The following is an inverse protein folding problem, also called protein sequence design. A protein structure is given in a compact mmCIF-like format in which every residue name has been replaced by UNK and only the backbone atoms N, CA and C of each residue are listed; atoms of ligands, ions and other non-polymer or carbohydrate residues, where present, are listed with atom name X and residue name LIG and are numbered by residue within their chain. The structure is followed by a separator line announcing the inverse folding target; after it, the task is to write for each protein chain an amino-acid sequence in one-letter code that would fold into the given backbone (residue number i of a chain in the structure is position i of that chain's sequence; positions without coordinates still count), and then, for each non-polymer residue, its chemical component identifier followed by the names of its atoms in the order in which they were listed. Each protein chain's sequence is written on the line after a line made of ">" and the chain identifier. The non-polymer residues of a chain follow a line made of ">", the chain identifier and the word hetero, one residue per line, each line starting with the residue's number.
data_IF_273677943121
#
_entry.id   IF_273677943121
#
_cell.length_a   1.000
_cell.length_b   1.000
_cell.length_c   1.000
_cell.angle_alpha   90.00
_cell.angle_beta   90.00
_cell.angle_gamma   90.00
#
_symmetry.space_group_name_H-M   'P 1'
#
loop_
_entity.id
_entity.type
_entity.pdbx_description
1 polymer ?
#
# COMPACT_ATOMS: atom_id res chain seq x y z
N UNK A 1 12.81 8.48 -11.63
CA UNK A 1 12.11 9.86 -12.52
C UNK A 1 11.70 8.96 -14.17
N UNK A 2 11.12 8.21 -14.39
CA UNK A 2 10.43 7.81 -15.73
C UNK A 2 9.88 8.69 -16.46
N UNK A 3 10.25 9.38 -17.39
CA UNK A 3 9.81 10.55 -18.43
C UNK A 3 9.44 10.10 -19.75
N UNK A 4 8.22 9.47 -19.87
CA UNK A 4 7.57 9.42 -21.13
C UNK A 4 6.96 10.23 -21.95
N UNK A 5 7.59 10.73 -22.74
CA UNK A 5 6.66 11.32 -23.38
C UNK A 5 6.27 11.10 -24.81
N UNK A 6 4.94 10.84 -24.48
CA UNK A 6 3.93 10.28 -25.66
C UNK A 6 2.80 11.18 -25.58
N UNK A 7 1.74 11.58 -26.41
CA UNK A 7 0.82 12.41 -26.55
C UNK A 7 -0.54 12.00 -26.11
N UNK A 8 -0.04 10.65 -25.20
CA UNK A 8 -1.50 10.03 -24.79
C UNK A 8 -1.18 9.06 -23.50
N UNK A 9 -0.99 9.93 -22.18
CA UNK A 9 -0.78 9.63 -21.03
C UNK A 9 -1.76 8.63 -20.68
N UNK A 10 -2.48 7.68 -21.49
CA UNK A 10 -3.30 5.98 -20.66
C UNK A 10 -2.88 5.51 -20.12
N UNK A 11 -2.45 5.77 -18.79
CA UNK A 11 -2.36 4.40 -18.27
C UNK A 11 -3.16 3.07 -18.62
N UNK A 12 -2.30 2.34 -18.96
CA UNK A 12 -2.95 1.34 -20.00
C UNK A 12 -3.70 0.67 -18.89
N UNK A 13 -5.35 0.66 -19.04
CA UNK A 13 -6.12 -0.77 -17.97
C UNK A 13 -5.33 -1.67 -17.56
N UNK A 14 -5.03 -2.28 -16.14
CA UNK A 14 -4.18 -2.94 -15.99
C UNK A 14 -5.47 -4.00 -15.58
N UNK A 15 -6.37 -3.71 -16.69
CA UNK A 15 -7.64 -4.52 -16.67
C UNK A 15 -7.18 -6.02 -17.81
N UNK A 16 -6.85 -7.29 -16.66
CA UNK A 16 -6.82 -8.92 -17.06
C UNK A 16 -7.52 -9.51 -15.72
N UNK A 17 -8.03 -9.13 -14.71
CA UNK A 17 -8.87 -9.93 -13.80
C UNK A 17 -8.26 -10.30 -12.68
N UNK A 18 -6.93 -9.56 -11.99
CA UNK A 18 -6.68 -9.82 -11.19
C UNK A 18 -7.07 -9.32 -10.01
N UNK A 19 -7.67 -9.99 -9.56
CA UNK A 19 -8.49 -10.11 -8.07
C UNK A 19 -7.44 -9.17 -6.94
N UNK A 20 -8.00 -7.91 -6.78
CA UNK A 20 -7.32 -6.83 -5.94
C UNK A 20 -8.03 -6.26 -4.65
N UNK A 21 -7.00 -6.08 -4.38
CA UNK A 21 -7.24 -4.60 -2.93
C UNK A 21 -6.91 -3.48 -3.14
N UNK A 22 -7.75 -2.63 -3.13
CA UNK A 22 -6.98 -1.06 -2.81
C UNK A 22 -6.78 -0.72 -1.63
N UNK A 23 -6.61 -0.33 -1.73
CA UNK A 23 -5.58 0.38 -0.32
C UNK A 23 -5.74 2.19 -0.48
N UNK A 24 -6.41 2.98 0.30
CA UNK A 24 -6.54 4.58 0.18
C UNK A 24 -5.78 4.88 1.25
N UNK A 25 -4.30 5.50 1.06
CA UNK A 25 -3.02 6.00 1.39
C UNK A 25 -3.88 7.78 2.41
N UNK A 26 -3.96 7.64 3.00
CA UNK A 26 -4.12 8.79 4.49
C UNK A 26 -2.60 9.51 4.78
N UNK A 27 -1.94 9.30 4.68
CA UNK A 27 -0.43 9.61 4.67
C UNK A 27 0.10 9.00 5.48
N UNK A 28 -0.51 7.46 6.10
CA UNK A 28 0.40 6.43 6.95
C UNK A 28 1.74 6.29 6.42
N UNK A 29 2.87 6.29 7.42
CA UNK A 29 4.22 5.70 7.01
C UNK A 29 3.91 4.08 6.89
N UNK A 30 2.58 3.73 7.06
CA UNK A 30 2.28 1.61 7.66
C UNK A 30 1.60 2.04 6.06
N UNK A 31 1.68 2.53 5.12
CA UNK A 31 0.45 2.07 4.07
C UNK A 31 1.13 1.15 3.09
N UNK A 32 2.77 1.32 2.91
CA UNK A 32 3.36 0.95 2.01
C UNK A 32 3.24 -1.00 2.85
N UNK A 33 3.25 -1.01 3.95
CA UNK A 33 3.68 -2.23 5.26
C UNK A 33 2.45 -3.22 4.79
N UNK A 34 0.97 -2.36 4.66
CA UNK A 34 -0.36 -3.10 4.66
C UNK A 34 -0.35 -4.04 3.27
N UNK A 35 0.00 -2.88 2.03
CA UNK A 35 0.29 -3.38 0.65
C UNK A 35 0.99 -4.97 0.64
N UNK A 36 2.41 -4.51 1.48
CA UNK A 36 3.07 -5.84 1.67
C UNK A 36 2.31 -6.89 2.28
N UNK A 37 1.70 -6.56 3.62
CA UNK A 37 0.66 -7.88 3.74
C UNK A 37 -0.04 -8.50 3.30
N UNK A 38 -0.79 -7.64 2.44
CA UNK A 38 -1.72 -8.19 1.47
C UNK A 38 -1.05 -9.09 0.56
N UNK A 39 0.19 -8.67 0.15
CA UNK A 39 0.99 -9.77 -1.11
C UNK A 39 1.22 -10.77 -0.44
N UNK A 40 1.55 -10.80 0.62
CA UNK A 40 2.49 -11.56 1.62
C UNK A 40 0.93 -13.02 1.84
N UNK A 41 -0.02 -12.41 2.12
CA UNK A 41 -1.26 -13.34 1.87
C UNK A 41 -1.78 -13.79 0.37
N UNK A 42 -0.92 -13.60 -0.64
CA UNK A 42 -1.03 -13.84 -2.05
C UNK A 42 -1.92 -12.99 -2.37
N UNK A 43 -2.60 -12.02 -2.52
CA UNK A 43 -3.64 -11.16 -3.23
C UNK A 43 -2.99 -10.20 -3.66
N UNK A 44 -3.31 -9.49 -4.47
CA UNK A 44 -2.31 -8.51 -5.43
C UNK A 44 -3.39 -6.86 -4.34
N UNK A 45 -2.55 -5.88 -4.56
CA UNK A 45 -3.12 -4.93 -3.91
C UNK A 45 -2.31 -3.85 -4.56
N UNK A 46 -3.32 -2.31 -4.81
CA UNK A 46 -2.69 -0.75 -5.09
C UNK A 46 -3.17 -0.04 -4.43
N UNK A 47 -1.93 0.33 -4.00
CA UNK A 47 -2.48 2.08 -3.46
C UNK A 47 -2.77 3.36 -4.16
N UNK A 48 -3.35 3.81 -3.91
CA UNK A 48 -3.75 5.38 -4.35
C UNK A 48 -4.47 6.17 -3.38
N UNK A 49 -3.96 7.31 -4.17
CA UNK A 49 -4.15 8.88 -2.91
C UNK A 49 -5.71 8.45 -2.09
N UNK A 50 -5.63 8.78 -1.43
CA UNK A 50 -7.32 9.19 -0.21
C UNK A 50 -8.13 9.42 -1.06
N UNK A 51 -7.82 10.53 -1.78
CA UNK A 51 -8.60 11.42 -3.02
C UNK A 51 -9.06 11.10 -4.15
N UNK A 52 -9.23 9.72 -4.30
CA UNK A 52 -8.92 9.25 -6.08
C UNK A 52 -10.41 9.12 -5.62
N UNK A 53 -11.32 9.71 -6.83
CA UNK A 53 -12.63 9.40 -7.24
C UNK A 53 -13.12 8.12 -7.13
N UNK A 54 -13.98 7.79 -6.41
CA UNK A 54 -15.12 7.06 -6.12
C UNK A 54 -15.44 5.69 -7.65
N UNK A 55 -15.24 6.73 -8.79
CA UNK A 55 -15.63 5.86 -10.01
C UNK A 55 -14.10 5.31 -10.78
N UNK A 56 -13.02 5.79 -10.07
CA UNK A 56 -12.11 5.35 -10.69
C UNK A 56 -11.69 4.17 -9.71
N UNK A 57 -12.00 4.54 -8.45
CA UNK A 57 -11.86 2.88 -7.75
C UNK A 57 -12.43 2.01 -8.39
N UNK A 58 -14.16 2.22 -8.57
CA UNK A 58 -14.33 1.15 -9.10
C UNK A 58 -14.51 0.76 -10.35
N UNK A 59 -13.56 1.11 -11.58
CA UNK A 59 -12.90 0.69 -12.56
C UNK A 59 -11.86 -0.16 -12.32
N UNK A 60 -11.40 -0.05 -11.54
CA UNK A 60 -10.40 -1.12 -10.73
C UNK A 60 -11.15 -2.78 -10.33
N UNK A 61 -12.67 -2.93 -10.09
CA UNK A 61 -13.17 -3.71 -9.80
C UNK A 61 -12.22 -4.43 -8.27
N UNK A 62 -12.19 -3.81 -7.38
CA UNK A 62 -11.66 -4.39 -6.71
C UNK A 62 -12.08 -4.92 -5.68
N UNK A 63 -12.10 -6.26 -5.42
CA UNK A 63 -12.64 -7.31 -4.44
C UNK A 63 -12.48 -6.70 -2.84
N UNK A 64 -12.39 -5.66 -2.64
CA UNK A 64 -12.33 -4.46 -1.43
C UNK A 64 -11.56 -3.56 -1.44
N UNK A 65 -11.75 -2.58 -0.27
CA UNK A 65 -11.05 -1.80 0.16
C UNK A 65 -10.62 -1.73 1.34
N UNK A 66 -9.27 -1.12 1.67
CA UNK A 66 -8.92 -0.91 2.82
C UNK A 66 -8.40 0.86 2.85
N UNK A 67 -8.84 1.71 4.12
CA UNK A 67 -8.75 3.04 4.95
C UNK A 67 -7.34 2.92 5.48
N UNK A 68 -6.35 3.33 5.16
CA UNK A 68 -4.50 3.14 5.85
C UNK A 68 -4.86 4.18 6.96
N UNK A 69 -3.97 3.96 7.89
CA UNK A 69 -4.30 4.76 9.16
C UNK A 69 -3.48 6.54 8.47
N UNK A 70 -3.61 7.25 9.51
CA UNK A 70 -2.81 8.45 8.97
C UNK A 70 -2.51 9.03 10.10
N UNK A 71 -1.87 10.60 10.62
CA UNK A 71 -1.28 11.00 11.19
C UNK A 71 -2.16 12.15 11.62
N UNK A 72 -3.20 12.73 10.69
CA UNK A 72 -4.15 13.31 11.40
C UNK A 72 -5.16 13.21 12.19
N UNK A 73 -6.20 14.05 12.94
CA UNK A 73 -7.55 13.89 13.39
C UNK A 73 -8.37 14.40 12.40
N UNK A 74 -9.32 13.07 12.06
CA UNK A 74 -10.38 13.13 11.67
C UNK A 74 -11.54 14.77 10.81
N UNK A 75 -11.18 15.32 12.50
CA UNK A 75 -11.58 16.63 12.62
C UNK A 75 -10.56 17.73 12.91
N UNK A 76 -9.39 17.86 11.82
CA UNK A 76 -8.84 18.87 11.30
C UNK A 76 -9.46 19.36 10.28
N UNK A 77 -8.87 20.75 10.20
CA UNK A 77 -9.52 21.15 9.13
C UNK A 77 -9.23 20.88 7.88
N UNK A 78 -7.62 20.78 7.79
CA UNK A 78 -7.11 20.08 6.88
C UNK A 78 -6.57 18.16 6.54
N UNK A 79 -7.95 17.42 6.99
CA UNK A 79 -8.02 16.26 7.59
C UNK A 79 -7.95 15.65 5.94
N UNK A 80 -7.12 14.59 5.81
CA UNK A 80 -7.38 14.34 3.92
C UNK A 80 -9.05 12.89 4.54
N UNK A 81 -9.51 13.41 3.70
CA UNK A 81 -11.18 12.45 3.85
C UNK A 81 -10.97 11.98 2.30
N UNK A 82 -11.66 10.78 1.95
CA UNK A 82 -11.69 10.85 0.83
C UNK A 82 -13.44 10.60 0.40
N UNK A 83 -13.78 10.12 -1.25
CA UNK A 83 -14.32 10.41 -2.02
C UNK A 83 -15.82 9.59 -0.54
N UNK A 84 -17.21 10.48 -0.16
CA UNK A 84 -18.22 9.51 0.47
C UNK A 84 -18.35 8.23 -0.43
N UNK A 85 -18.59 8.30 -1.31
CA UNK A 85 -19.45 7.51 -2.81
C UNK A 85 -18.19 6.31 -2.35
N UNK A 86 -17.01 6.01 -2.24
CA UNK A 86 -16.40 4.81 -1.66
C UNK A 86 -16.97 3.86 -0.39
N UNK A 87 -17.73 4.15 0.13
CA UNK A 87 -18.52 3.84 0.94
C UNK A 87 -20.29 2.91 0.09
N UNK A 88 -20.29 3.26 -1.39
CA UNK A 88 -21.41 2.62 -1.61
C UNK A 88 -20.93 1.90 -2.58
N UNK A 89 -19.80 1.66 -2.85
CA UNK A 89 -19.45 0.34 -3.96
C UNK A 89 -19.33 -0.72 -3.98
N UNK A 90 -20.31 -1.09 -3.11
CA UNK A 90 -20.89 -2.27 -2.11
C UNK A 90 -19.68 -3.46 -2.43
N UNK A 91 -18.51 -3.12 -1.89
CA UNK A 91 -17.03 -3.95 -1.57
C UNK A 91 -17.11 -4.02 -0.06
N UNK A 92 -16.16 -5.18 0.47
CA UNK A 92 -15.99 -4.98 2.02
C UNK A 92 -15.24 -3.71 1.97
N UNK A 93 -15.18 -3.19 3.00
CA UNK A 93 -13.85 -1.83 2.97
C UNK A 93 -13.43 -2.26 5.10
N UNK A 94 -12.09 -2.31 5.07
CA UNK A 94 -11.28 -2.38 6.56
C UNK A 94 -11.07 -0.83 6.80
N UNK A 95 -11.42 -0.29 8.21
CA UNK A 95 -10.58 1.03 7.91
C UNK A 95 -9.62 0.34 9.19
N UNK A 96 -8.18 1.07 9.23
CA UNK A 96 -7.29 0.74 10.04
C UNK A 96 -7.03 2.20 11.14
N UNK A 97 -6.94 2.06 12.39
CA UNK A 97 -6.29 3.51 12.80
C UNK A 97 -7.20 4.85 12.44
N UNK A 98 -6.74 5.59 11.48
CA UNK A 98 -7.59 7.07 11.16
C UNK A 98 -8.66 6.42 10.26
N UNK A 99 -8.59 5.22 9.17
CA UNK A 99 -9.30 4.88 8.32
C UNK A 99 -10.69 4.29 9.36
N UNK A 100 -10.43 3.81 10.36
CA UNK A 100 -12.17 3.51 10.96
C UNK A 100 -12.41 4.70 11.53
N UNK A 101 -11.91 5.78 11.77
CA UNK A 101 -11.99 6.78 12.45
C UNK A 101 -13.18 7.69 11.27
N UNK A 102 -11.83 7.79 10.30
CA UNK A 102 -12.87 8.19 8.93
C UNK A 102 -14.14 7.67 8.34
N UNK A 103 -14.27 5.97 8.52
CA UNK A 103 -15.58 5.74 8.25
C UNK A 103 -16.22 5.81 9.09
N UNK A 104 -16.35 6.03 10.76
CA UNK A 104 -16.81 6.52 11.30
C UNK A 104 -17.77 7.43 11.38
N UNK A 105 -16.90 8.55 11.24
CA UNK A 105 -17.68 10.32 10.65
C UNK A 105 -18.31 10.40 9.90
N UNK A 106 -18.28 9.61 8.76
CA UNK A 106 -18.84 9.39 7.54
C UNK A 106 -20.41 8.84 7.68
N UNK A 107 -20.35 7.61 8.21
CA UNK A 107 -21.33 6.86 8.67
C UNK A 107 -22.40 7.24 9.96
N UNK A 108 -22.10 8.53 10.91
CA UNK A 108 -22.56 8.76 11.58
C UNK A 108 -21.86 8.59 13.11
N UNK A 109 -20.94 7.94 13.35
CA UNK A 109 -20.51 7.94 14.45
C UNK A 109 -19.75 8.99 15.14
N UNK A 110 -18.92 8.85 16.01
CA UNK A 110 -17.96 10.15 16.99
C UNK A 110 -16.89 9.74 17.28
N UNK A 111 -15.93 10.31 16.63
CA UNK A 111 -14.74 10.49 17.21
C UNK A 111 -14.41 11.47 18.23
N UNK A 112 -13.59 11.23 19.19
CA UNK A 112 -13.06 12.16 20.09
C UNK A 112 -11.51 12.25 20.65
N UNK A 113 -11.35 13.42 21.44
CA UNK A 113 -9.68 12.87 21.43
C UNK A 113 -9.99 12.14 22.92
N UNK A 114 -8.79 11.26 23.31
CA UNK A 114 -8.90 10.26 24.16
C UNK A 114 -8.16 10.80 25.18
N UNK A 115 -8.93 10.69 26.35
CA UNK A 115 -8.14 11.31 28.11
C UNK A 115 -6.61 10.62 27.82
N UNK A 116 -6.66 9.25 27.67
CA UNK A 116 -5.51 8.53 28.00
C UNK A 116 -5.42 7.98 26.42
N UNK A 117 -3.98 8.71 25.49
CA UNK A 117 -3.96 7.95 24.66
C UNK A 117 -3.19 6.51 24.45
N UNK A 118 -3.18 5.65 23.53
CA UNK A 118 -2.74 4.12 23.44
C UNK A 118 -1.27 4.60 22.40
N UNK A 119 -0.31 3.97 22.83
CA UNK A 119 0.75 4.02 22.18
C UNK A 119 1.58 2.78 22.37
N UNK A 120 2.23 1.87 21.43
CA UNK A 120 3.09 1.50 21.88
C UNK A 120 2.09 -0.29 21.69
N UNK A 121 2.57 -1.51 22.65
CA UNK A 121 2.21 -2.73 22.81
C UNK A 121 0.30 -2.11 23.86
N UNK A 122 -0.28 -2.74 23.51
CA UNK A 122 -1.65 -3.43 23.97
C UNK A 122 -2.37 -4.56 23.39
N UNK A 123 -3.07 -4.96 24.48
CA UNK A 123 -3.74 -6.27 24.80
C UNK A 123 -5.31 -6.00 24.29
N UNK A 124 -5.62 -6.85 23.34
CA UNK A 124 -6.95 -6.77 22.41
C UNK A 124 -7.85 -7.90 23.42
N UNK A 125 -8.67 -7.94 23.61
CA UNK A 125 -9.52 -8.98 23.74
C UNK A 125 -10.93 -9.48 23.16
N UNK A 126 -11.14 -10.25 22.23
CA UNK A 126 -12.17 -10.54 21.06
C UNK A 126 -13.51 -10.62 21.81
N UNK A 127 -14.39 -9.95 21.79
CA UNK A 127 -15.54 -10.00 22.54
C UNK A 127 -16.69 -11.01 21.44
N UNK A 128 -16.81 -11.09 20.07
CA UNK A 128 -17.45 -11.63 19.72
C UNK A 128 -16.35 -12.41 18.28
N UNK A 129 -16.38 -14.07 19.15
CA UNK A 129 -15.49 -14.61 18.47
C UNK A 129 -16.34 -15.28 16.87
N UNK A 130 -16.97 -14.67 16.44
CA UNK A 130 -18.09 -14.97 15.35
C UNK A 130 -17.37 -13.48 14.44
N UNK A 131 -16.86 -12.84 14.27
CA UNK A 131 -16.24 -12.06 13.62
C UNK A 131 -15.19 -12.80 12.66
N UNK A 132 -15.55 -12.82 11.66
CA UNK A 132 -14.63 -13.13 10.41
C UNK A 132 -13.11 -12.59 10.49
N UNK A 133 -12.98 -11.41 10.71
CA UNK A 133 -11.87 -10.81 10.86
C UNK A 133 -11.24 -11.60 11.98
N UNK A 134 -11.67 -12.34 13.12
CA UNK A 134 -11.01 -12.95 14.28
C UNK A 134 -10.92 -14.80 14.18
N UNK A 135 -11.48 -14.81 13.07
CA UNK A 135 -11.99 -16.56 13.22
C UNK A 135 -10.57 -17.32 13.18
N UNK A 136 -10.51 -18.35 14.39
CA UNK A 136 -9.37 -19.04 14.65
C UNK A 136 -8.21 -18.14 15.19
N UNK A 137 -8.46 -17.30 15.99
CA UNK A 137 -7.73 -16.16 17.03
C UNK A 137 -7.95 -16.59 18.22
N UNK A 138 -7.02 -16.14 19.17
CA UNK A 138 -7.19 -16.46 20.79
C UNK A 138 -8.39 -15.19 20.75
N UNK A 139 -8.82 -15.46 22.18
CA UNK A 139 -9.69 -14.56 22.68
C UNK A 139 -8.86 -13.45 23.53
N UNK A 140 -7.35 -13.21 23.55
CA UNK A 140 -6.89 -12.39 23.81
C UNK A 140 -5.78 -12.22 23.41
N UNK A 141 -5.44 -11.22 22.56
CA UNK A 141 -3.77 -11.07 21.34
C UNK A 141 -3.19 -9.82 21.96
N UNK A 142 -1.92 -9.45 21.64
CA UNK A 142 -0.93 -8.32 21.89
C UNK A 142 -1.30 -7.59 20.61
N UNK A 143 -1.60 -6.12 20.51
CA UNK A 143 -1.85 -5.25 18.96
C UNK A 143 -1.18 -4.25 19.10
N UNK A 144 -0.63 -3.91 18.11
CA UNK A 144 -0.02 -2.43 18.00
C UNK A 144 -0.69 -0.99 18.19
N UNK A 145 -1.16 -0.58 19.19
CA UNK A 145 -1.29 1.18 19.22
C UNK A 145 -0.95 1.96 19.16
N UNK A 146 -1.16 3.46 18.30
CA UNK A 146 -0.95 4.60 17.77
C UNK A 146 -1.83 5.13 17.60
N UNK A 147 -2.48 5.79 18.57
CA UNK A 147 -3.85 6.89 18.50
C UNK A 147 -3.93 7.85 19.30
N UNK A 148 -4.29 9.32 19.43
CA UNK A 148 -4.66 9.67 19.99
C UNK A 148 -6.50 9.75 20.36
N UNK A 149 -6.64 9.96 19.28
CA UNK A 149 -8.35 10.20 18.48
C UNK A 149 -8.85 8.78 19.25
N UNK A 150 -10.31 8.37 19.73
CA UNK A 150 -10.61 7.33 19.60
C UNK A 150 -12.60 7.30 19.17
N UNK A 151 -12.65 6.48 18.73
CA UNK A 151 -14.56 6.25 18.60
C UNK A 151 -15.16 6.57 19.89
N UNK A 152 -16.03 7.21 20.09
CA UNK A 152 -16.91 6.95 21.44
C UNK A 152 -17.92 6.79 20.92
N UNK A 153 -18.73 7.23 19.74
CA UNK A 153 -19.96 7.06 19.43
C UNK A 153 -20.18 5.49 18.27
N UNK A 154 -20.40 4.65 18.06
CA UNK A 154 -20.59 3.92 16.66
C UNK A 154 -21.57 4.46 15.93
N UNK A 155 -21.35 4.13 14.66
CA UNK A 155 -22.26 4.30 13.52
C UNK A 155 -23.58 3.64 13.47
N UNK A 156 -24.68 3.51 13.16
CA UNK A 156 -25.67 3.01 12.79
C UNK A 156 -25.30 1.37 12.08
N UNK A 157 -26.02 -0.16 13.23
CA UNK A 157 -25.57 -0.65 12.56
C UNK A 157 -24.45 -1.65 12.60
N UNK A 158 -23.57 -0.80 13.07
CA UNK A 158 -21.75 -1.36 13.66
C UNK A 158 -22.07 -1.88 15.14
N UNK A 159 -21.64 -2.87 15.48
CA UNK A 159 -21.21 -3.17 16.88
C UNK A 159 -19.60 -3.45 17.02
N UNK A 160 -19.23 -3.60 18.62
CA UNK A 160 -18.32 -4.05 18.97
C UNK A 160 -17.46 -5.59 18.79
N UNK A 161 -16.49 -5.81 18.40
CA UNK A 161 -16.18 -7.27 18.31
C UNK A 161 -15.01 -7.33 19.02
N UNK A 162 -13.83 -6.21 19.22
CA UNK A 162 -12.93 -6.28 20.32
C UNK A 162 -12.66 -4.95 21.08
N UNK A 163 -11.61 -5.16 22.50
CA UNK A 163 -11.87 -4.14 23.34
C UNK A 163 -10.17 -3.85 23.66
N UNK A 164 -9.80 -2.71 23.90
CA UNK A 164 -8.95 -2.65 24.57
C UNK A 164 -9.01 -2.11 25.63
N UNK A 165 -7.81 -1.92 26.72
CA UNK A 165 -8.27 -1.15 27.95
C UNK A 165 -9.03 0.81 28.01
N UNK A 166 -8.18 1.06 27.21
CA UNK A 166 -8.60 2.44 26.47
C UNK A 166 -9.65 2.59 25.82
N UNK A 167 -9.58 1.51 24.74
CA UNK A 167 -10.68 1.50 23.71
C UNK A 167 -11.73 0.53 23.36
N UNK A 168 -13.18 1.11 24.12
CA UNK A 168 -14.03 0.13 24.29
C UNK A 168 -14.72 -0.03 22.60
N UNK A 169 -13.96 0.27 21.61
CA UNK A 169 -14.45 0.14 19.97
C UNK A 169 -12.97 -0.46 19.09
N UNK A 170 -12.55 -0.87 20.19
CA UNK A 170 -11.00 -1.34 19.96
C UNK A 170 -10.93 -2.34 18.55
N UNK A 171 -11.79 -3.05 18.09
CA UNK A 171 -12.28 -3.29 16.67
C UNK A 171 -14.13 -3.42 16.68
N UNK A 172 -14.54 -3.45 15.02
CA UNK A 172 -15.72 -2.73 15.30
C UNK A 172 -15.93 -3.53 13.50
N UNK A 173 -17.48 -3.96 13.63
CA UNK A 173 -17.83 -4.41 12.20
C UNK A 173 -19.14 -3.66 12.32
N UNK A 174 -19.48 -3.96 10.80
CA UNK A 174 -20.72 -3.99 10.62
C UNK A 174 -21.29 -4.67 8.97
N UNK A 175 -21.75 -6.51 9.82
CA UNK A 175 -21.45 -7.35 9.15
C UNK A 175 -22.92 -7.41 7.83
N UNK A 176 -23.75 -6.58 7.69
CA UNK A 176 -24.53 -6.24 6.55
C UNK A 176 -23.87 -5.57 5.15
N UNK A 177 -23.08 -4.75 5.53
CA UNK A 177 -22.55 -3.58 4.40
C UNK A 177 -21.08 -4.46 4.64
N UNK A 178 -20.61 -5.53 5.54
CA UNK A 178 -19.35 -5.89 5.37
C UNK A 178 -18.31 -5.18 5.47
N UNK A 179 -18.61 -3.69 6.55
CA UNK A 179 -17.61 -3.23 7.08
C UNK A 179 -16.99 -3.56 8.48
N UNK A 180 -15.73 -3.28 8.65
CA UNK A 180 -14.65 -3.42 9.36
C UNK A 180 -13.99 -2.31 9.80
N UNK A 181 -13.57 -2.11 10.99
CA UNK A 181 -12.66 -1.73 11.43
C UNK A 181 -12.03 -1.69 13.07
N UNK A 182 -10.27 -1.23 12.54
CA UNK A 182 -9.56 -1.88 13.42
C UNK A 182 -8.62 -0.45 14.27
N UNK A 183 -8.94 0.02 15.23
CA UNK A 183 -8.09 0.95 15.98
C UNK A 183 -6.63 0.42 16.41
N UNK A 184 -6.01 -0.39 15.80
CA UNK A 184 -5.17 -0.93 16.42
C UNK A 184 -4.33 -1.23 15.01
N UNK A 185 -2.62 -1.37 14.90
CA UNK A 185 -2.23 -1.43 13.48
C UNK A 185 -1.77 -3.16 13.32
N UNK A 186 -2.72 -4.21 12.37
CA UNK A 186 -2.37 -5.57 12.14
C UNK A 186 -1.13 -5.43 11.12
N UNK A 187 -0.70 -4.34 10.73
CA UNK A 187 0.52 -4.61 9.52
C UNK A 187 2.09 -4.54 9.93
N UNK A 188 1.88 -3.78 11.11
CA UNK A 188 3.36 -4.00 12.09
C UNK A 188 3.77 -5.23 12.80
N UNK A 189 4.67 -5.36 12.83
CA UNK A 189 5.71 -6.96 13.17
C UNK A 189 5.03 -6.90 15.06
N UNK A 190 4.80 -6.10 15.43
CA UNK A 190 4.56 -5.62 16.26
C UNK A 190 3.02 -6.07 17.14
N UNK A 191 2.39 -6.28 15.99
CA UNK A 191 0.91 -7.12 15.86
C UNK A 191 0.80 -8.89 15.44
N UNK A 192 1.71 -9.57 16.61
CA UNK A 192 2.15 -10.70 15.70
C UNK A 192 1.08 -11.48 14.94
N UNK A 193 -0.48 -11.79 15.61
CA UNK A 193 -1.30 -12.41 14.35
C UNK A 193 -2.02 -11.15 13.78
N UNK A 194 -1.20 -10.03 13.03
CA UNK A 194 -1.40 -8.97 12.55
C UNK A 194 -2.20 -9.45 11.05
N UNK A 195 -1.19 -10.47 10.26
CA UNK A 195 -0.81 -11.14 9.20
C UNK A 195 -2.73 -12.11 9.13
N UNK A 196 -2.76 -12.98 9.88
CA UNK A 196 -3.76 -13.52 10.12
C UNK A 196 -5.29 -13.12 10.10
N UNK A 197 -5.13 -11.57 10.73
CA UNK A 197 -6.32 -10.54 10.61
C UNK A 197 -6.58 -10.42 9.15
N UNK A 198 -5.64 -9.62 8.56
CA UNK A 198 -5.59 -9.09 6.88
C UNK A 198 -6.01 -10.46 6.22
N UNK A 199 -5.43 -11.31 6.46
CA UNK A 199 -5.58 -12.38 5.59
C UNK A 199 -7.08 -12.96 5.53
N UNK A 200 -7.56 -12.79 7.05
CA UNK A 200 -8.84 -13.29 7.05
C UNK A 200 -10.37 -12.25 6.30
N UNK A 201 -9.26 -10.87 6.17
CA UNK A 201 -9.92 -9.75 5.78
C UNK A 201 -10.20 -10.16 4.14
N UNK A 202 -9.22 -10.38 3.63
CA UNK A 202 -8.93 -10.90 2.12
C UNK A 202 -9.47 -11.64 1.21
N UNK A 203 -8.76 -13.02 2.15
CA UNK A 203 -9.64 -14.43 1.91
C UNK A 203 -11.09 -14.83 1.98
N UNK A 204 -11.44 -14.37 3.59
CA UNK A 204 -12.63 -14.80 3.90
C UNK A 204 -13.80 -13.78 3.78
N UNK A 205 -13.39 -12.28 3.56
CA UNK A 205 -14.40 -11.42 3.36
C UNK A 205 -14.40 -11.06 2.30
N UNK A 206 -13.39 -10.61 1.53
CA UNK A 206 -13.51 -10.27 0.16
C UNK A 206 -13.49 -11.59 -0.60
N UNK A 207 -13.26 -12.46 -0.27
CA UNK A 207 -13.72 -13.66 -1.25
C UNK A 207 -12.23 -13.62 -2.31
N UNK A 208 -11.07 -13.34 -1.69
CA UNK A 208 -10.10 -13.43 -2.92
C UNK A 208 -9.23 -15.39 -3.08
N UNK A 209 -9.00 -15.13 -4.04
CA UNK A 209 -7.92 -16.60 -4.12
C UNK A 209 -6.69 -16.13 -3.77
N UNK A 210 -5.81 -17.15 -3.82
CA UNK A 210 -3.91 -17.31 -3.34
C UNK A 210 -3.52 -16.75 -4.60
N UNK A 211 -4.19 -16.71 -5.68
CA UNK A 211 -2.99 -16.71 -7.15
C UNK A 211 -2.09 -16.00 -7.20
N UNK A 212 -1.85 -14.67 -6.33
CA UNK A 212 -0.49 -13.83 -6.37
C UNK A 212 0.62 -14.44 -6.17
N UNK A 213 1.46 -14.13 -7.27
CA UNK A 213 3.13 -14.45 -6.51
C UNK A 213 3.59 -13.38 -7.13
N UNK A 214 4.84 -13.29 -6.81
CA UNK A 214 5.64 -12.24 -7.16
C UNK A 214 6.28 -12.78 -8.75
N UNK A 215 6.35 -13.95 -9.13
CA UNK A 215 6.87 -14.54 -10.15
C UNK A 215 5.95 -14.13 -11.27
N UNK A 216 4.28 -14.31 -10.71
CA UNK A 216 3.29 -14.03 -11.86
C UNK A 216 2.95 -12.25 -12.13
N UNK A 217 3.25 -11.73 -11.16
CA UNK A 217 3.74 -10.05 -11.63
C UNK A 217 5.02 -9.81 -11.95
N UNK A 218 5.65 -10.52 -11.84
CA UNK A 218 7.02 -10.23 -12.84
C UNK A 218 6.25 -10.65 -14.63
N UNK A 219 6.21 -11.88 -14.56
CA UNK A 219 5.75 -11.73 -16.28
C UNK A 219 4.98 -11.34 -16.84
N UNK A 220 3.42 -10.86 -15.92
CA UNK A 220 3.05 -10.33 -16.59
C UNK A 220 2.91 -8.63 -16.40
N UNK A 221 4.10 -8.24 -15.96
CA UNK A 221 4.84 -7.01 -15.89
C UNK A 221 5.60 -6.88 -17.41
N UNK A 222 6.81 -7.99 -18.09
CA UNK A 222 7.74 -8.32 -18.85
C UNK A 222 6.34 -8.24 -19.92
N UNK A 223 5.29 -8.59 -20.12
CA UNK A 223 4.38 -8.60 -21.18
C UNK A 223 3.70 -6.90 -20.97
N UNK A 224 3.43 -6.68 -20.41
CA UNK A 224 2.66 -5.20 -20.46
C UNK A 224 3.80 -4.48 -20.82
N UNK A 225 4.96 -4.63 -20.35
CA UNK A 225 6.38 -3.91 -20.55
C UNK A 225 6.53 -4.17 -22.39
N UNK A 226 6.45 -5.39 -22.56
CA UNK A 226 6.73 -5.73 -24.46
C UNK A 226 5.66 -4.77 -24.99
N UNK A 227 4.27 -5.05 -24.79
CA UNK A 227 2.87 -4.15 -25.37
C UNK A 227 3.48 -2.68 -25.60
N UNK A 228 3.68 -2.32 -24.67
CA UNK A 228 3.50 -0.85 -24.25
C UNK A 228 5.19 0.12 -25.48
N UNK A 229 5.81 -0.84 -24.80
CA UNK A 229 7.22 -0.60 -26.15
C UNK A 229 7.18 -0.63 -27.33
N UNK A 230 7.17 -1.76 -27.90
CA UNK A 230 6.71 -2.52 -28.68
C UNK A 230 8.26 -2.20 -29.93
N UNK A 231 8.61 -1.76 -30.68
CA UNK A 231 9.78 -1.84 -31.40
C UNK A 231 10.36 -0.47 -31.01
N UNK A 232 10.13 0.34 -29.80
CA UNK A 232 11.08 1.52 -29.63
C UNK A 232 11.55 1.03 -28.63
N UNK A 233 12.69 2.16 -28.72
CA UNK A 233 13.65 2.44 -27.46
C UNK A 233 13.46 3.03 -26.05
N UNK A 234 14.26 2.20 -24.81
CA UNK A 234 13.68 2.89 -23.56
C UNK A 234 15.16 3.21 -23.17
N UNK A 235 15.15 4.85 -22.70
CA UNK A 235 16.55 4.97 -21.39
C UNK A 235 15.83 5.14 -20.72
N UNK A 236 16.75 4.05 -19.41
CA UNK A 236 16.53 4.45 -18.05
C UNK A 236 18.11 4.75 -17.18
N UNK A 237 17.61 6.25 -16.76
CA UNK A 237 18.58 6.42 -15.97
C UNK A 237 19.16 5.85 -14.51
N UNK A 238 20.00 5.31 -14.09
CA UNK A 238 20.26 4.54 -12.69
C UNK A 238 20.89 5.40 -11.89
N UNK A 239 20.49 5.36 -10.32
CA UNK A 239 20.77 6.17 -9.31
C UNK A 239 21.93 5.29 -8.75
N UNK A 240 22.21 4.08 -8.87
CA UNK A 240 22.75 3.16 -8.22
C UNK A 240 22.31 2.52 -6.90
N UNK A 241 20.76 2.74 -7.00
CA UNK A 241 19.89 2.42 -5.78
C UNK A 241 19.26 0.83 -6.11
N UNK A 242 18.38 0.33 -5.01
CA UNK A 242 17.83 -1.06 -5.85
C UNK A 242 16.94 -0.60 -6.35
N UNK A 243 15.79 0.32 -6.36
CA UNK A 243 14.72 0.62 -7.29
C UNK A 243 14.72 0.64 -8.41
N UNK A 244 15.97 1.44 -8.81
CA UNK A 244 16.38 1.73 -10.30
C UNK A 244 16.75 0.42 -11.06
N UNK A 245 17.75 -0.33 -10.13
CA UNK A 245 18.36 -1.71 -10.31
C UNK A 245 17.17 -2.75 -10.82
N UNK A 246 16.46 -2.96 -10.10
CA UNK A 246 15.42 -3.28 -10.27
C UNK A 246 14.40 -3.28 -11.55
N UNK A 247 13.91 -1.70 -12.06
CA UNK A 247 13.77 -1.31 -12.51
C UNK A 247 14.43 -1.88 -14.11
N UNK A 248 15.76 -1.89 -14.08
CA UNK A 248 16.38 -1.96 -14.95
C UNK A 248 16.48 -3.23 -15.49
N UNK A 249 16.62 -4.56 -14.58
CA UNK A 249 16.48 -5.90 -14.93
C UNK A 249 15.00 -6.44 -14.83
N UNK A 250 14.09 -5.37 -15.24
CA UNK A 250 12.40 -5.90 -14.97
C UNK A 250 12.16 -5.35 -16.58
N UNK A 251 12.67 -4.05 -17.05
CA UNK A 251 12.76 -3.52 -18.56
C UNK A 251 13.63 -4.53 -19.39
N UNK A 252 14.92 -5.30 -18.81
CA UNK A 252 15.93 -5.99 -19.63
C UNK A 252 15.25 -7.39 -20.19
N UNK A 253 14.83 -7.73 -19.12
CA UNK A 253 13.78 -9.13 -19.48
C UNK A 253 12.62 -8.91 -20.60
N UNK A 254 11.96 -7.69 -20.23
CA UNK A 254 11.25 -7.87 -21.07
C UNK A 254 11.54 -7.55 -22.67
N UNK A 255 12.11 -6.55 -22.94
CA UNK A 255 13.07 -5.65 -23.81
C UNK A 255 14.11 -5.69 -24.51
N UNK A 256 15.20 -6.29 -23.50
CA UNK A 256 16.81 -6.86 -24.17
C UNK A 256 17.19 -5.46 -24.42
N UNK A 257 17.91 -5.89 -25.82
CA UNK A 257 18.89 -4.26 -26.28
C UNK A 257 17.89 -3.34 -26.47
N UNK A 258 16.82 -3.59 -26.99
CA UNK A 258 15.95 -1.96 -26.60
C UNK A 258 15.99 -0.61 -25.66
N UNK A 259 16.81 -1.42 -24.39
CA UNK A 259 16.83 -0.84 -23.11
C UNK A 259 18.49 -0.34 -22.75
N UNK A 260 18.35 1.35 -23.14
CA UNK A 260 19.87 1.62 -22.69
C UNK A 260 20.02 1.94 -21.21
N UNK A 261 20.80 1.59 -20.32
CA UNK A 261 20.80 2.41 -18.95
C UNK A 261 21.81 3.29 -19.26
N UNK A 262 21.81 4.39 -18.45
CA UNK A 262 22.42 5.87 -18.47
C UNK A 262 22.95 5.87 -16.84
N UNK A 263 24.40 5.73 -16.50
CA UNK A 263 24.53 6.30 -15.13
C UNK A 263 25.55 7.53 -14.89
N UNK A 264 25.37 8.20 -14.60
CA UNK A 264 25.85 9.36 -14.20
C UNK A 264 26.80 9.63 -12.90
N UNK A 265 28.29 10.14 -13.11
CA UNK A 265 28.95 10.26 -11.98
C UNK A 265 28.95 12.09 -11.55
N UNK A 266 28.36 11.93 -10.84
CA UNK A 266 28.09 13.76 -10.28
C UNK A 266 29.18 13.92 -9.48
N UNK A 267 29.67 13.23 -8.95
CA UNK A 267 31.26 13.29 -8.02
C UNK A 267 30.94 13.51 -6.65
N UNK A 268 29.56 13.37 -6.23
CA UNK A 268 28.90 13.53 -4.64
C UNK A 268 28.45 11.91 -4.75
N UNK A 269 28.90 11.15 -5.23
CA UNK A 269 28.39 9.74 -4.93
C UNK A 269 29.01 9.28 -4.00
N UNK A 270 28.68 8.13 -2.92
CA UNK A 270 28.98 7.71 -2.31
C UNK A 270 30.66 6.91 -2.39
N UNK A 271 31.36 6.64 -1.40
CA UNK A 271 32.75 5.94 -1.93
C UNK A 271 32.17 4.79 -2.63
N UNK A 272 33.62 4.63 -3.94
CA UNK A 272 32.95 2.81 -4.45
C UNK A 272 31.79 2.73 -5.24
N UNK A 273 30.51 3.90 -5.06
CA UNK A 273 29.41 3.38 -5.23
C UNK A 273 29.58 3.30 -6.80
N UNK A 274 29.96 4.23 -7.65
CA UNK A 274 29.78 4.73 -9.31
C UNK A 274 30.81 3.20 -9.83
N UNK A 275 31.96 2.87 -9.33
CA UNK A 275 32.83 1.36 -9.46
C UNK A 275 31.54 0.12 -9.11
N UNK A 276 31.08 0.27 -8.21
CA UNK A 276 29.84 -0.93 -7.90
C UNK A 276 28.98 -0.95 -8.64
N UNK A 277 28.06 0.07 -9.06
CA UNK A 277 26.94 0.30 -10.22
C UNK A 277 27.85 -0.21 -11.63
N UNK A 278 28.79 -0.09 -12.15
CA UNK A 278 29.96 -0.45 -13.16
C UNK A 278 29.64 -2.48 -13.39
N UNK A 279 30.35 -2.70 -12.77
CA UNK A 279 30.70 -3.79 -11.68
C UNK A 279 29.63 -4.70 -12.20
N UNK A 280 28.04 -4.10 -11.54
CA UNK A 280 27.09 -5.01 -11.43
C UNK A 280 26.21 -4.86 -13.12
N UNK A 281 26.06 -4.06 -13.61
CA UNK A 281 25.57 -3.84 -14.71
C UNK A 281 26.70 -4.37 -16.09
N UNK A 282 27.65 -4.57 -16.24
CA UNK A 282 28.53 -5.37 -17.06
C UNK A 282 28.62 -6.75 -17.08
N UNK A 283 28.80 -7.10 -15.34
CA UNK A 283 28.79 -8.67 -15.29
C UNK A 283 27.05 -8.97 -15.45
N UNK A 284 25.64 -8.47 -14.68
CA UNK A 284 24.45 -9.58 -14.97
C UNK A 284 23.66 -8.45 -16.45
N UNK A 285 24.05 -8.13 -16.39
CA UNK A 285 22.91 -7.25 -17.75
C UNK A 285 23.68 -7.21 -19.08
N UNK A 286 23.08 -7.81 -19.80
CA UNK A 286 23.53 -7.69 -21.51
C UNK A 286 22.68 -6.31 -21.93
N UNK A 287 22.43 -5.28 -21.51
CA UNK A 287 21.89 -4.26 -21.53
C UNK A 287 22.87 -3.15 -22.22
N UNK A 288 22.41 -2.02 -22.84
CA UNK A 288 23.06 -0.99 -23.21
C UNK A 288 23.71 -0.14 -22.30
N UNK A 289 25.20 -0.53 -21.75
CA UNK A 289 25.24 0.66 -20.67
C UNK A 289 26.33 1.67 -20.70
N UNK A 290 25.92 3.05 -21.01
CA UNK A 290 26.42 3.82 -20.69
C UNK A 290 26.41 4.51 -19.61
N UNK A 291 28.34 4.87 -19.00
CA UNK A 291 29.33 5.83 -18.43
C UNK A 291 29.46 6.81 -18.40
N UNK A 292 28.54 8.29 -17.78
CA UNK A 292 29.30 9.65 -17.81
C UNK A 292 29.65 9.74 -17.33
N UNK A 293 31.06 10.69 -16.61
CA UNK A 293 31.66 11.01 -15.56
C UNK A 293 31.76 12.50 -15.70
N UNK A 294 30.76 13.16 -15.51
CA UNK A 294 30.20 14.69 -15.25
C UNK A 294 31.25 15.47 -13.80
N UNK A 295 32.01 14.75 -13.31
CA UNK A 295 31.88 15.22 -12.03
C UNK A 295 32.88 16.66 -11.59
N UNK A 296 33.67 16.40 -12.90
CA UNK A 296 34.42 17.79 -12.74
C UNK A 296 33.02 19.22 -13.16
N UNK A 297 32.34 18.54 -13.98
CA UNK A 297 31.42 19.95 -14.69
C UNK A 297 30.23 20.46 -13.18
N UNK A 298 29.94 19.18 -12.66
CA UNK A 298 28.60 19.06 -11.57
C UNK A 298 29.49 20.06 -10.35
N UNK A 299 30.60 19.38 -10.30
CA UNK A 299 31.55 20.22 -8.89
C UNK A 299 32.05 21.93 -8.85
N UNK A 300 32.30 22.25 -10.66
CA UNK A 300 32.70 23.12 -11.08
C UNK A 300 30.96 24.61 -10.79
N UNK A 301 29.98 23.58 -11.32
CA UNK A 301 28.43 24.23 -11.08
C UNK A 301 28.16 24.27 -9.88
N UNK A 302 28.36 23.95 -8.67
CA UNK A 302 28.18 24.05 -6.88
C UNK A 302 28.84 24.71 -6.31
N UNK A 303 30.25 25.28 -6.88
CA UNK A 303 30.86 26.68 -6.65
C UNK A 303 30.15 27.72 -6.90
#
# INVERSE_FOLDING_TARGET
>A
MLVFNGPHGRVSSFSNMQEQIVILDFGSQYTQVIARRIRECKVYSTILPYNTPAEEIAALAPKGIILSGGPMSVYSRKAPLPDKAVFELGVPVLGICFGLQVMAKFLGGKVERGLKREYGKGTLTVKDGRCALFGKLPKSLQVWNSHGDKLTKLPEGFKTVAVTENSPYAAVENRKRKFFGLQFHPEVVHTPKGKTILGNFVQKICGCGRKWTMRSYIDQSVEDIRAQVGKEHVILGLSGGVDSSVAAALIHKAIGKQLTCIFVNNGVLRANEAEAVKTLFKNNFKCNFLYEDTAKLFLKKLK
#
